data_IF_032786770220
#
_entry.id   IF_032786770220
#
_cell.length_a   1.000
_cell.length_b   1.000
_cell.length_c   1.000
_cell.angle_alpha   90.00
_cell.angle_beta   90.00
_cell.angle_gamma   90.00
#
_symmetry.space_group_name_H-M   'P 1'
#
loop_
_entity.id
_entity.type
_entity.pdbx_description
1 polymer ?
#
# COMPACT_ATOMS: atom_id res chain seq x y z
N UNK A 1 1.81 14.53 16.64
CA UNK A 1 2.89 15.14 16.65
C UNK A 1 2.88 16.26 15.31
N UNK A 2 3.88 17.65 15.59
CA UNK A 2 3.83 18.27 14.52
C UNK A 2 4.42 17.75 12.81
N UNK A 3 3.86 17.46 11.68
CA UNK A 3 4.66 16.97 10.51
C UNK A 3 5.72 17.28 10.27
N UNK A 4 6.86 16.53 10.25
CA UNK A 4 7.97 16.49 9.86
C UNK A 4 8.61 17.18 8.51
N UNK A 5 7.52 18.10 7.49
CA UNK A 5 7.85 18.62 6.80
C UNK A 5 7.20 19.61 6.63
N UNK A 6 7.35 20.69 6.00
CA UNK A 6 6.28 21.93 5.58
C UNK A 6 5.12 20.95 4.50
N UNK A 7 3.72 21.37 4.94
CA UNK A 7 2.88 21.16 3.93
C UNK A 7 2.26 22.25 3.22
N UNK A 8 2.17 22.29 2.17
CA UNK A 8 1.74 23.03 1.43
C UNK A 8 -0.13 22.45 0.44
N UNK A 9 -1.06 22.73 1.96
CA UNK A 9 -2.31 21.84 1.37
C UNK A 9 -3.09 22.69 0.60
N UNK A 10 -4.17 22.33 -0.53
CA UNK A 10 -4.66 23.20 -0.90
C UNK A 10 -5.64 24.25 0.09
N UNK A 11 -6.22 25.27 -0.57
CA UNK A 11 -6.82 26.06 0.33
C UNK A 11 -8.13 25.02 1.26
N UNK A 12 -8.84 24.57 0.14
CA UNK A 12 -10.13 23.69 0.73
C UNK A 12 -10.07 22.55 1.79
N UNK A 13 -8.17 22.36 1.74
CA UNK A 13 -7.72 21.27 3.38
C UNK A 13 -7.73 21.64 4.83
N UNK A 14 -8.48 21.69 5.52
CA UNK A 14 -8.15 22.11 6.78
C UNK A 14 -7.61 20.72 7.56
N UNK A 15 -6.28 21.10 8.03
CA UNK A 15 -5.59 20.35 9.29
C UNK A 15 -5.76 20.63 10.13
N UNK A 16 -6.28 19.83 11.68
CA UNK A 16 -6.43 19.99 12.75
C UNK A 16 -5.66 19.11 13.80
N UNK A 17 -5.24 19.05 14.28
CA UNK A 17 -4.67 17.51 15.64
C UNK A 17 -5.30 17.75 16.68
N UNK A 18 -5.63 16.31 16.89
CA UNK A 18 -6.30 16.46 17.63
C UNK A 18 -5.79 16.10 19.20
N UNK A 19 -6.43 16.60 20.48
CA UNK A 19 -5.67 16.12 21.89
C UNK A 19 -5.27 15.38 22.29
N UNK A 20 -4.37 15.04 22.86
CA UNK A 20 -3.54 13.88 23.22
C UNK A 20 -4.72 12.74 23.69
N UNK A 21 -5.59 13.50 24.82
CA UNK A 21 -6.36 12.66 24.97
C UNK A 21 -7.88 12.04 24.42
N UNK A 22 -7.65 12.40 22.82
CA UNK A 22 -8.92 12.18 22.49
C UNK A 22 -8.52 10.74 21.35
N UNK A 23 -9.24 10.26 20.71
CA UNK A 23 -8.56 8.72 19.52
C UNK A 23 -9.60 9.47 18.33
N UNK A 24 -8.97 9.19 17.42
CA UNK A 24 -10.37 9.10 15.98
C UNK A 24 -11.25 8.64 15.92
N UNK A 25 -11.86 7.33 16.31
CA UNK A 25 -12.50 6.19 16.74
C UNK A 25 -13.33 7.02 17.87
N UNK A 26 -12.57 7.07 19.18
CA UNK A 26 -13.66 8.24 19.83
C UNK A 26 -14.42 9.36 19.30
N UNK A 27 -14.12 10.28 18.84
CA UNK A 27 -14.33 10.82 17.93
C UNK A 27 -15.65 11.07 17.03
N UNK A 28 -15.33 9.58 16.33
CA UNK A 28 -16.18 9.22 15.47
C UNK A 28 -17.52 8.66 16.31
N UNK A 29 -17.20 8.05 17.01
CA UNK A 29 -18.28 7.64 18.04
C UNK A 29 -19.23 8.63 18.90
N UNK A 30 -18.42 10.34 19.07
CA UNK A 30 -19.07 10.83 19.85
C UNK A 30 -19.76 11.82 18.36
N UNK A 31 -20.14 11.00 17.05
CA UNK A 31 -20.33 12.00 16.00
C UNK A 31 -19.56 13.13 15.52
N UNK A 32 -18.11 13.61 15.87
CA UNK A 32 -17.49 14.59 15.80
C UNK A 32 -16.83 14.91 14.34
N UNK A 33 -16.78 13.40 14.11
CA UNK A 33 -16.19 13.11 12.66
C UNK A 33 -17.53 12.51 11.77
N UNK A 34 -17.09 12.28 10.64
CA UNK A 34 -18.31 11.56 9.98
C UNK A 34 -17.64 10.66 9.14
N UNK A 35 -16.31 10.57 9.14
CA UNK A 35 -15.55 9.27 8.52
C UNK A 35 -14.25 8.76 9.10
N UNK A 36 -13.59 7.77 8.92
CA UNK A 36 -12.46 7.66 9.69
C UNK A 36 -11.10 6.69 8.52
N UNK A 37 -10.04 7.41 8.45
CA UNK A 37 -9.09 6.63 7.70
C UNK A 37 -7.75 5.85 8.71
N UNK A 38 -8.10 4.62 9.05
CA UNK A 38 -7.07 4.47 9.89
C UNK A 38 -6.68 3.22 9.31
N UNK A 39 -5.48 2.87 9.79
CA UNK A 39 -4.19 1.84 9.50
C UNK A 39 -4.72 0.55 10.18
N UNK A 40 -5.71 0.13 10.85
CA UNK A 40 -6.13 -0.85 11.83
C UNK A 40 -7.68 -0.70 11.89
N UNK A 41 -8.33 -1.58 12.11
CA UNK A 41 -9.61 -2.05 11.88
C UNK A 41 -10.12 -1.56 13.56
N UNK A 42 -10.82 -0.66 13.56
CA UNK A 42 -11.24 0.01 14.59
C UNK A 42 -12.14 -1.01 15.28
N UNK A 43 -12.02 -0.80 16.70
CA UNK A 43 -12.89 -2.05 17.30
C UNK A 43 -13.97 -1.61 17.68
N UNK A 44 -14.80 -0.56 17.41
CA UNK A 44 -16.49 -0.39 17.26
C UNK A 44 -16.76 -1.59 15.95
N UNK A 45 -16.00 -1.43 15.27
CA UNK A 45 -16.11 -2.24 13.62
C UNK A 45 -15.78 -3.51 14.42
N UNK A 46 -15.09 -4.10 15.02
CA UNK A 46 -15.04 -5.79 15.33
C UNK A 46 -15.90 -6.03 16.79
N UNK A 47 -16.44 -5.00 17.29
CA UNK A 47 -17.42 -5.36 18.11
C UNK A 47 -18.73 -5.31 17.64
N UNK A 48 -18.78 -5.23 16.00
CA UNK A 48 -20.05 -4.82 15.71
C UNK A 48 -20.95 -3.99 15.94
N UNK A 49 -20.34 -2.81 16.49
CA UNK A 49 -20.82 -1.14 16.83
C UNK A 49 -22.12 -0.85 15.27
N UNK A 50 -22.89 -0.80 15.32
CA UNK A 50 -24.09 -0.16 13.95
C UNK A 50 -23.55 1.05 13.67
N UNK A 51 -22.69 1.74 14.58
CA UNK A 51 -22.43 3.35 13.92
C UNK A 51 -21.30 3.65 13.23
N UNK A 52 -20.73 2.24 12.94
CA UNK A 52 -19.57 2.36 11.87
C UNK A 52 -19.94 1.00 10.74
N UNK A 53 -19.32 1.58 9.24
CA UNK A 53 -19.37 0.60 8.27
C UNK A 53 -18.11 1.13 6.99
N UNK A 54 -18.07 0.12 6.50
CA UNK A 54 -17.00 0.85 5.53
C UNK A 54 -17.66 1.02 4.53
N UNK A 55 -17.09 2.39 4.35
CA UNK A 55 -17.66 3.45 3.10
C UNK A 55 -17.97 2.45 1.96
N UNK A 56 -16.98 1.66 1.62
CA UNK A 56 -17.66 0.35 0.10
C UNK A 56 -18.20 -0.78 0.89
N UNK A 57 -19.13 -0.98 1.07
CA UNK A 57 -19.74 -2.36 1.55
C UNK A 57 -19.10 -3.51 0.50
N UNK A 58 -18.95 -3.26 -0.44
CA UNK A 58 -18.39 -4.04 -1.65
C UNK A 58 -17.02 -3.64 -1.96
N UNK A 59 -16.29 -3.38 -1.10
CA UNK A 59 -14.67 -3.32 -1.63
C UNK A 59 -14.12 -3.95 -2.36
N UNK A 60 -14.01 -5.27 -1.71
CA UNK A 60 -12.96 -5.78 -3.28
C UNK A 60 -13.79 -5.69 -4.99
N UNK A 61 -14.80 -5.09 -5.04
CA UNK A 61 -15.11 -5.14 -6.24
C UNK A 61 -14.92 -3.67 -6.31
N UNK A 62 -14.80 -2.62 -5.99
CA UNK A 62 -14.53 -1.36 -6.01
C UNK A 62 -13.15 -1.47 -6.13
N UNK A 63 -11.90 -2.53 -5.48
CA UNK A 63 -10.30 -2.38 -5.38
C UNK A 63 -10.08 -2.48 -6.45
N UNK A 64 -10.58 -4.18 -7.10
CA UNK A 64 -10.55 -4.82 -8.36
C UNK A 64 -10.91 -3.33 -9.78
N UNK A 65 -12.32 -2.74 -9.99
CA UNK A 65 -12.37 -1.98 -11.01
C UNK A 65 -10.93 -0.58 -10.54
N UNK A 66 -10.78 -0.67 -9.41
CA UNK A 66 -9.92 0.58 -9.53
C UNK A 66 -8.48 -0.18 -10.34
N UNK A 67 -8.15 -1.01 -10.06
CA UNK A 67 -6.78 -1.40 -10.08
C UNK A 67 -7.43 -2.12 -12.02
N UNK A 68 -8.29 -2.33 -12.41
CA UNK A 68 -8.32 -3.07 -13.84
C UNK A 68 -7.93 -1.36 -14.65
N UNK A 69 -8.74 -0.42 -14.37
CA UNK A 69 -8.57 1.12 -14.40
C UNK A 69 -7.83 1.87 -14.81
N UNK A 70 -6.71 1.42 -13.62
CA UNK A 70 -5.44 2.43 -13.67
C UNK A 70 -4.28 1.41 -13.75
N UNK A 71 -4.22 0.16 -13.58
CA UNK A 71 -2.96 -0.64 -13.10
C UNK A 71 -2.44 -0.71 -12.16
N UNK A 72 -3.38 0.38 -11.03
CA UNK A 72 -2.43 0.50 -9.92
C UNK A 72 -2.43 -0.74 -8.48
N UNK A 73 -1.77 -0.98 -7.97
CA UNK A 73 -1.99 -2.32 -7.08
C UNK A 73 -1.21 -1.46 -5.94
N UNK A 74 -1.57 -0.81 -4.84
CA UNK A 74 -1.32 -0.42 -3.67
C UNK A 74 0.08 -0.73 -3.43
N UNK A 75 1.13 0.13 -3.15
CA UNK A 75 2.45 -0.16 -2.43
C UNK A 75 2.09 -0.27 -1.10
N UNK A 76 2.67 -0.99 -0.37
CA UNK A 76 2.50 -1.36 1.12
C UNK A 76 4.08 -0.88 2.11
N UNK A 77 5.15 -1.60 0.84
CA UNK A 77 6.61 -1.49 1.87
C UNK A 77 7.54 -0.94 0.78
N UNK A 78 8.46 0.03 1.08
CA UNK A 78 9.69 0.01 -0.34
C UNK A 78 11.37 0.06 0.89
N UNK A 79 11.63 -0.86 0.16
CA UNK A 79 13.22 -1.17 0.61
C UNK A 79 14.17 -0.23 -0.02
N UNK A 80 14.84 0.80 1.22
CA UNK A 80 15.95 1.24 0.68
C UNK A 80 17.28 1.41 1.01
N UNK A 81 18.13 1.62 0.23
CA UNK A 81 19.89 1.61 0.39
C UNK A 81 20.48 2.52 0.60
N UNK A 82 20.73 2.80 1.80
CA UNK A 82 21.87 4.16 2.37
C UNK A 82 22.65 4.43 1.14
N UNK A 83 22.57 5.57 0.57
CA UNK A 83 23.91 5.59 -0.99
C UNK A 83 24.83 5.54 -0.71
N UNK A 84 25.95 6.05 0.87
CA UNK A 84 26.89 5.26 0.88
C UNK A 84 27.58 3.84 0.91
N UNK A 85 26.63 3.13 1.30
CA UNK A 85 26.35 1.84 1.54
C UNK A 85 26.64 1.00 -0.33
N UNK A 86 25.67 1.78 -0.82
CA UNK A 86 25.51 1.00 -2.48
C UNK A 86 27.20 1.82 -3.14
N UNK A 87 27.44 2.86 -2.55
CA UNK A 87 28.55 3.40 -3.15
C UNK A 87 30.04 2.43 -3.09
N UNK A 88 30.19 1.78 -1.53
CA UNK A 88 31.10 1.01 -1.48
C UNK A 88 30.44 -0.34 -1.89
N UNK A 89 29.84 -1.10 -2.20
CA UNK A 89 29.10 -2.80 -2.02
C UNK A 89 28.20 -2.22 -2.59
N UNK A 90 28.42 -1.93 -4.21
CA UNK A 90 27.21 -1.95 -5.93
C UNK A 90 26.67 -3.57 -5.93
N UNK A 91 26.77 -4.13 -5.20
CA UNK A 91 26.44 -5.92 -5.53
C UNK A 91 25.03 -5.90 -4.92
N UNK A 92 25.18 -4.99 -3.37
CA UNK A 92 23.71 -5.62 -2.10
C UNK A 92 22.82 -5.03 -3.05
N UNK A 93 22.27 -4.16 -3.76
CA UNK A 93 21.11 -4.04 -4.68
C UNK A 93 20.81 -5.30 -5.32
N UNK A 94 21.62 -5.88 -5.80
CA UNK A 94 21.26 -6.81 -6.80
C UNK A 94 20.69 -7.99 -6.14
N UNK A 95 21.58 -8.30 -4.65
CA UNK A 95 21.61 -9.21 -3.67
C UNK A 95 20.65 -9.26 -2.82
N UNK A 96 19.62 -7.90 -2.29
CA UNK A 96 18.68 -7.69 -1.92
C UNK A 96 17.67 -8.09 -2.78
N UNK A 97 17.54 -7.45 -3.75
CA UNK A 97 16.32 -7.99 -4.49
C UNK A 97 16.32 -9.00 -4.98
N UNK A 98 17.34 -9.82 -5.34
CA UNK A 98 17.62 -11.46 -5.32
C UNK A 98 16.77 -12.04 -4.60
N UNK A 99 17.30 -12.05 -3.13
CA UNK A 99 16.91 -12.30 -2.17
C UNK A 99 15.43 -12.41 -1.17
N UNK A 100 14.54 -11.10 -1.43
CA UNK A 100 13.65 -10.59 -1.20
C UNK A 100 12.72 -11.37 -2.40
N UNK A 101 13.28 -11.43 -3.77
CA UNK A 101 12.21 -12.22 -4.76
C UNK A 101 12.34 -13.98 -4.39
N UNK A 102 13.41 -14.14 -3.96
CA UNK A 102 13.28 -15.75 -3.83
C UNK A 102 12.08 -15.71 -2.50
N UNK A 103 12.63 -15.26 -1.46
CA UNK A 103 11.28 -14.39 -0.06
C UNK A 103 10.11 -15.03 -0.54
N UNK A 104 9.46 -13.96 -1.60
CA UNK A 104 8.27 -13.58 -1.81
C UNK A 104 8.11 -14.90 -2.83
N UNK A 105 8.42 -15.72 -3.48
CA UNK A 105 8.02 -16.81 -4.40
C UNK A 105 7.65 -17.82 -3.39
N UNK A 106 8.56 -17.77 -3.15
CA UNK A 106 8.71 -18.82 -1.41
C UNK A 106 6.76 -19.07 -0.78
N UNK A 107 7.17 -17.59 0.11
CA UNK A 107 5.71 -17.46 0.27
C UNK A 107 4.28 -17.51 -0.57
N UNK A 108 4.59 -17.16 -1.54
CA UNK A 108 3.24 -16.96 -2.80
C UNK A 108 3.09 -18.35 -3.40
N UNK A 109 4.06 -19.07 -3.91
CA UNK A 109 3.77 -20.23 -4.60
C UNK A 109 3.27 -21.17 -4.11
N UNK A 110 3.27 -20.74 -2.24
CA UNK A 110 2.59 -22.07 -1.49
C UNK A 110 0.76 -22.10 -1.55
N UNK A 111 0.44 -21.01 -1.94
CA UNK A 111 -0.60 -20.81 -1.76
C UNK A 111 -1.44 -21.06 -2.87
N UNK A 112 -1.12 -22.02 -3.76
CA UNK A 112 -1.83 -22.79 -4.81
C UNK A 112 -1.77 -24.33 -4.56
N UNK A 113 -2.09 -24.70 -3.19
CA UNK A 113 -1.73 -26.31 -3.51
C UNK A 113 -3.17 -26.98 -2.94
N UNK A 114 -3.73 -27.62 -3.97
CA UNK A 114 -4.55 -28.53 -3.72
C UNK A 114 -4.80 -29.79 -3.27
N UNK A 115 -3.15 -29.98 -2.61
CA UNK A 115 -2.94 -30.92 -1.50
C UNK A 115 -2.86 -30.87 -0.36
N UNK A 116 -2.17 -29.68 0.13
CA UNK A 116 -1.97 -29.32 1.37
C UNK A 116 -2.08 -27.48 1.34
N UNK A 117 -3.66 -27.32 1.93
CA UNK A 117 -3.46 -25.65 1.75
C UNK A 117 -2.53 -24.94 2.67
N UNK A 118 -1.33 -24.24 2.06
CA UNK A 118 -0.83 -23.46 2.89
C UNK A 118 -1.33 -22.16 4.13
N UNK A 119 -2.55 -21.70 4.20
CA UNK A 119 -3.83 -21.25 5.02
C UNK A 119 -5.14 -21.87 5.47
N UNK A 120 -5.09 -22.06 6.37
CA UNK A 120 -6.45 -22.98 7.03
C UNK A 120 -7.56 -22.14 7.06
N UNK A 121 -7.91 -21.89 5.27
CA UNK A 121 -8.48 -20.98 5.12
C UNK A 121 -9.89 -21.47 3.72
N UNK A 122 -10.88 -22.02 4.17
CA UNK A 122 -11.44 -22.60 3.11
C UNK A 122 -11.91 -21.76 2.15
N UNK A 123 -12.13 -22.10 0.65
CA UNK A 123 -11.96 -21.45 -0.45
C UNK A 123 -10.82 -20.95 -1.01
N UNK A 124 -9.33 -20.82 -0.42
CA UNK A 124 -8.17 -20.39 -0.86
C UNK A 124 -8.00 -20.53 -2.21
N UNK A 125 -8.05 -21.82 -2.81
CA UNK A 125 -7.59 -21.60 -4.10
C UNK A 125 -8.64 -20.38 -4.99
N UNK A 126 -10.15 -20.90 -4.58
CA UNK A 126 -10.70 -20.25 -5.26
C UNK A 126 -10.64 -18.62 -5.06
N UNK A 127 -9.89 -18.25 -4.13
CA UNK A 127 -10.09 -16.98 -3.72
C UNK A 127 -8.27 -16.68 -4.68
N UNK A 128 -7.35 -17.11 -4.45
CA UNK A 128 -6.27 -17.03 -5.74
C UNK A 128 -6.58 -16.86 -7.18
N UNK A 129 -7.08 -17.90 -7.60
CA UNK A 129 -7.65 -17.99 -9.13
C UNK A 129 -8.30 -16.47 -9.39
N UNK A 130 -8.70 -15.96 -8.10
CA UNK A 130 -9.99 -15.07 -8.43
C UNK A 130 -9.34 -13.75 -8.23
N UNK A 131 -8.18 -13.69 -7.46
CA UNK A 131 -7.05 -12.54 -7.37
C UNK A 131 -6.04 -12.43 -8.97
N UNK A 132 -5.76 -13.97 -9.46
CA UNK A 132 -5.29 -14.25 -10.78
C UNK A 132 -6.01 -13.44 -11.86
N UNK A 133 -7.28 -13.46 -12.06
CA UNK A 133 -8.05 -13.20 -12.61
C UNK A 133 -8.13 -11.40 -13.39
N UNK A 134 -8.31 -10.93 -11.70
CA UNK A 134 -7.67 -9.31 -11.80
C UNK A 134 -6.68 -8.78 -12.22
N UNK A 135 -5.69 -9.52 -10.93
CA UNK A 135 -4.47 -8.92 -10.90
C UNK A 135 -3.06 -9.51 -12.07
N UNK A 136 -3.50 -10.80 -12.21
CA UNK A 136 -2.44 -11.50 -12.96
C UNK A 136 -1.79 -12.56 -11.56
N UNK A 137 -0.95 -13.35 -12.53
CA UNK A 137 -0.25 -14.42 -11.39
C UNK A 137 0.69 -14.03 -10.30
N UNK A 138 1.61 -12.85 -10.88
CA UNK A 138 2.36 -11.88 -9.93
C UNK A 138 2.12 -10.77 -9.52
N UNK A 139 0.99 -10.91 -8.63
CA UNK A 139 0.18 -9.83 -7.83
C UNK A 139 0.63 -9.26 -6.79
N UNK A 140 2.06 -9.81 -6.89
CA UNK A 140 2.94 -9.03 -5.44
C UNK A 140 4.15 -8.89 -6.61
N UNK A 141 4.56 -7.89 -7.65
CA UNK A 141 5.61 -8.10 -8.35
C UNK A 141 6.60 -6.56 -7.75
N UNK A 142 8.08 -7.26 -7.85
CA UNK A 142 8.95 -6.60 -7.92
C UNK A 142 9.77 -5.86 -9.04
N UNK A 143 10.23 -4.79 -8.94
CA UNK A 143 10.65 -4.47 -10.01
C UNK A 143 9.94 -2.68 -10.31
N UNK A 144 10.74 -1.80 -11.02
CA UNK A 144 10.03 -0.71 -11.66
C UNK A 144 9.11 -0.93 -12.17
N UNK A 145 9.50 -1.70 -13.45
CA UNK A 145 8.76 -1.84 -14.35
C UNK A 145 7.35 -2.30 -14.45
N UNK A 146 7.37 -2.94 -13.81
CA UNK A 146 5.79 -3.94 -12.87
C UNK A 146 4.92 -3.06 -12.27
N UNK A 147 5.72 -2.24 -11.38
CA UNK A 147 4.85 -1.04 -10.52
C UNK A 147 5.27 0.37 -11.06
N UNK A 148 5.09 0.64 -12.61
CA UNK A 148 5.40 1.87 -12.84
C UNK A 148 4.05 2.65 -12.79
N UNK A 149 3.07 2.45 -12.84
CA UNK A 149 1.55 2.93 -12.91
C UNK A 149 1.38 3.25 -11.59
N UNK A 150 2.08 2.53 -10.27
CA UNK A 150 2.17 2.92 -8.72
C UNK A 150 2.70 3.55 -8.63
N UNK A 151 3.91 3.71 -9.30
CA UNK A 151 5.05 4.73 -8.50
C UNK A 151 5.14 5.58 -9.19
N UNK A 152 4.46 5.99 -10.47
CA UNK A 152 4.28 7.17 -10.62
C UNK A 152 2.83 8.00 -10.39
N UNK A 153 1.77 7.20 -9.88
CA UNK A 153 0.62 7.62 -9.40
C UNK A 153 1.03 7.80 -8.14
N UNK A 154 2.19 7.59 -7.16
CA UNK A 154 2.69 8.00 -5.54
C UNK A 154 3.16 9.05 -6.29
N UNK A 155 4.05 9.40 -7.25
CA UNK A 155 5.40 10.43 -7.43
C UNK A 155 4.23 11.95 -7.67
N UNK A 156 3.01 11.60 -8.20
CA UNK A 156 1.92 12.47 -8.37
C UNK A 156 1.37 13.08 -7.17
N UNK A 157 0.04 12.06 -6.71
CA UNK A 157 -0.17 12.38 -5.75
C UNK A 157 0.43 13.14 -4.42
N UNK A 158 2.13 12.49 -4.41
CA UNK A 158 2.49 13.29 -3.33
C UNK A 158 2.64 15.03 -3.29
N UNK A 159 2.45 15.37 -4.67
CA UNK A 159 2.72 16.51 -5.61
C UNK A 159 1.41 17.12 -5.05
N UNK A 160 0.11 16.37 -5.74
CA UNK A 160 -1.44 16.97 -5.69
C UNK A 160 -2.08 17.11 -3.81
N UNK A 161 -1.03 16.65 -3.27
CA UNK A 161 -1.39 16.24 -1.35
C UNK A 161 -0.61 17.19 -0.80
N UNK A 162 0.45 18.19 -1.48
CA UNK A 162 1.23 19.60 -1.14
C UNK A 162 2.33 18.96 -0.19
N UNK A 163 2.70 17.82 -0.07
CA UNK A 163 3.79 16.62 0.73
C UNK A 163 5.02 16.67 -0.07
N UNK A 164 5.52 17.05 -1.80
CA UNK A 164 6.73 17.66 -2.15
C UNK A 164 6.11 18.73 -3.39
N UNK A 165 6.97 19.24 -3.56
CA UNK A 165 7.39 20.71 -4.18
C UNK A 165 7.12 20.08 -5.99
N UNK A 166 7.47 18.97 -6.61
CA UNK A 166 7.45 18.67 -7.82
C UNK A 166 7.14 17.46 -7.36
N UNK A 167 6.84 16.72 -9.26
CA UNK A 167 7.25 15.12 -9.34
C UNK A 167 8.45 15.14 -9.74
N UNK A 168 8.72 13.39 -8.79
CA UNK A 168 10.56 13.32 -9.20
C UNK A 168 9.98 12.31 -10.00
N UNK A 169 10.90 11.85 -11.48
CA UNK A 169 10.93 10.54 -11.80
C UNK A 169 11.01 9.64 -11.39
N UNK A 170 10.85 8.60 -11.95
CA UNK A 170 11.22 7.05 -11.35
C UNK A 170 12.49 6.60 -11.50
N UNK A 171 13.12 7.28 -12.54
CA UNK A 171 14.71 7.39 -13.04
C UNK A 171 15.25 7.91 -11.79
N UNK A 172 14.58 9.35 -11.27
CA UNK A 172 15.59 10.03 -9.95
C UNK A 172 15.45 9.14 -8.29
N UNK A 173 13.86 8.36 -8.51
CA UNK A 173 14.21 7.29 -7.24
C UNK A 173 14.69 6.03 -7.33
N UNK A 174 14.77 5.58 -8.25
CA UNK A 174 15.30 3.95 -8.38
C UNK A 174 16.88 4.28 -9.43
N UNK A 175 17.65 3.20 -8.64
CA UNK A 175 19.29 3.29 -9.90
C UNK A 175 18.79 2.30 -11.06
N UNK A 176 19.35 2.73 -12.05
CA UNK A 176 19.42 1.54 -13.17
C UNK A 176 19.97 0.34 -12.58
N UNK A 177 19.30 -0.75 -12.30
CA UNK A 177 19.99 -2.18 -12.26
C UNK A 177 20.17 -2.80 -13.05
N UNK A 178 21.64 -2.52 -13.67
CA UNK A 178 22.05 -3.39 -14.81
C UNK A 178 21.81 -4.81 -14.42
N UNK A 179 21.26 -6.01 -14.69
CA UNK A 179 21.31 -7.39 -15.04
C UNK A 179 22.45 -7.92 -15.98
#
# INVERSE_FOLDING_TARGET
PAPLIPLDLPSDIHLEFIAADKTLEGMLDAGELDALFATYIPNMFLNGSPQIARLFPNFKEVEQDYYQRTGIFPIMHAVVIREDVHREHPWVAASLYKAFSEAKDLAINGLYDSDALGLALPFLLDHVEEAWRTFGTDFWSYGVESNRPALEGLAQYVVDQGLAPRVVSIEELFPAIYS
#
